data_IF_921078168826
#
_entry.id   IF_921078168826
#
_cell.length_a   1.000
_cell.length_b   1.000
_cell.length_c   1.000
_cell.angle_alpha   90.00
_cell.angle_beta   90.00
_cell.angle_gamma   90.00
#
_symmetry.space_group_name_H-M   'P 1'
#
loop_
_entity.id
_entity.type
_entity.pdbx_description
1 polymer ?
#
# COMPACT_ATOMS: atom_id res chain seq x y z
N UNK A 1 -14.73 -18.24 22.54
CA UNK A 1 -14.56 -16.66 21.72
C UNK A 1 -14.52 -16.94 20.28
N UNK A 2 -15.67 -16.67 19.25
CA UNK A 2 -15.94 -16.63 17.90
C UNK A 2 -14.70 -15.82 17.48
N UNK A 3 -13.87 -16.30 16.87
CA UNK A 3 -12.71 -15.32 15.71
C UNK A 3 -13.49 -15.10 15.11
N UNK A 4 -13.19 -13.83 14.43
CA UNK A 4 -13.76 -12.76 13.35
C UNK A 4 -12.87 -13.47 12.34
N UNK A 5 -13.32 -14.36 11.46
CA UNK A 5 -12.48 -14.71 10.33
C UNK A 5 -12.69 -13.76 9.26
N UNK A 6 -13.13 -12.23 9.53
CA UNK A 6 -13.17 -10.98 8.74
C UNK A 6 -11.90 -10.73 7.87
N UNK A 7 -12.35 -10.74 6.63
CA UNK A 7 -11.76 -10.25 5.28
C UNK A 7 -12.36 -8.53 4.90
N UNK A 8 -11.41 -7.93 4.17
CA UNK A 8 -11.51 -6.82 3.71
C UNK A 8 -11.71 -7.01 1.99
N UNK A 9 -11.86 -5.84 1.61
CA UNK A 9 -11.75 -5.37 0.13
C UNK A 9 -11.20 -3.68 0.00
N UNK A 10 -9.66 -3.41 -0.21
CA UNK A 10 -9.23 -1.75 -0.32
C UNK A 10 -9.30 -1.62 -1.69
N UNK A 11 -9.90 -0.97 -2.16
CA UNK A 11 -9.95 -0.67 -4.05
C UNK A 11 -10.23 0.43 -4.54
N UNK A 12 -9.60 0.88 -5.23
CA UNK A 12 -9.21 2.60 -5.97
C UNK A 12 -9.00 3.42 -4.99
N UNK A 13 -7.91 3.25 -4.29
CA UNK A 13 -7.72 4.52 -3.37
C UNK A 13 -6.20 4.73 -3.60
N UNK A 14 -6.31 6.51 -3.04
CA UNK A 14 -4.86 7.23 -3.26
C UNK A 14 -4.73 7.21 -1.67
N UNK A 15 -3.33 7.01 -1.36
CA UNK A 15 -3.07 7.13 -0.01
C UNK A 15 -1.54 8.63 -0.02
N UNK A 16 -1.95 9.09 0.68
CA UNK A 16 -1.36 10.59 0.73
C UNK A 16 -0.27 10.64 2.22
N UNK A 17 0.97 10.75 1.85
CA UNK A 17 1.72 10.84 2.37
C UNK A 17 1.76 12.59 3.31
N UNK A 18 2.60 12.49 4.71
CA UNK A 18 3.07 13.98 5.10
C UNK A 18 4.85 13.65 5.32
N UNK A 19 5.58 14.97 5.19
CA UNK A 19 6.75 14.82 5.71
C UNK A 19 6.78 15.47 6.95
N UNK A 20 5.91 16.06 7.61
CA UNK A 20 5.01 16.56 8.63
C UNK A 20 4.73 15.32 9.60
N UNK A 21 4.62 14.04 8.69
CA UNK A 21 3.77 13.16 10.31
C UNK A 21 4.57 12.45 11.13
N UNK A 22 3.87 12.25 12.01
CA UNK A 22 5.08 11.74 13.40
C UNK A 22 5.55 10.85 13.45
N UNK A 23 7.06 10.91 13.81
CA UNK A 23 7.80 9.69 13.91
C UNK A 23 7.74 8.52 14.36
N UNK A 24 7.71 7.64 13.43
CA UNK A 24 7.19 5.92 13.91
C UNK A 24 5.84 5.73 12.91
N UNK A 25 5.36 7.10 12.09
CA UNK A 25 4.19 6.50 11.73
C UNK A 25 4.44 6.69 10.05
N UNK A 26 5.63 7.04 9.82
CA UNK A 26 5.74 7.21 8.53
C UNK A 26 6.30 6.21 7.50
N UNK A 27 5.14 5.45 7.00
CA UNK A 27 5.26 4.00 6.48
C UNK A 27 3.76 4.32 5.04
N UNK A 28 4.31 3.77 4.28
CA UNK A 28 2.98 3.78 3.18
C UNK A 28 1.94 2.81 3.82
N UNK A 29 1.94 1.70 4.35
CA UNK A 29 1.10 0.99 4.96
C UNK A 29 1.81 0.05 5.82
N UNK A 30 0.92 -0.51 6.84
CA UNK A 30 0.91 -1.86 8.03
C UNK A 30 -0.47 -2.45 7.68
N UNK A 31 0.14 -3.16 7.02
CA UNK A 31 -1.14 -4.52 7.14
C UNK A 31 -0.83 -5.27 8.35
N UNK A 32 -1.91 -5.45 9.71
CA UNK A 32 -1.33 -5.77 10.77
C UNK A 32 -1.09 -7.39 10.28
N UNK A 33 -0.23 -8.38 11.40
CA UNK A 33 -0.18 -9.44 11.31
C UNK A 33 -1.54 -10.35 11.51
N UNK A 34 -1.77 -11.21 10.66
CA UNK A 34 -3.01 -12.02 10.57
C UNK A 34 -4.13 -11.27 9.68
N UNK A 35 -3.79 -9.82 9.33
CA UNK A 35 -4.92 -9.23 8.14
C UNK A 35 -5.05 -10.23 6.65
N UNK A 36 -6.07 -10.75 6.57
CA UNK A 36 -6.43 -11.21 5.34
C UNK A 36 -7.30 -10.19 4.74
N UNK A 37 -7.18 -10.23 3.06
CA UNK A 37 -7.64 -9.06 2.49
C UNK A 37 -7.39 -9.54 1.05
N UNK A 38 -8.36 -8.38 0.29
CA UNK A 38 -7.76 -7.95 -1.79
C UNK A 38 -7.52 -6.42 -1.72
N UNK A 39 -6.36 -6.06 -2.16
CA UNK A 39 -5.89 -4.37 -1.99
C UNK A 39 -5.75 -4.65 -3.27
N UNK A 40 -6.15 -3.89 -4.32
CA UNK A 40 -5.90 -3.45 -5.33
C UNK A 40 -6.34 -1.84 -5.88
N UNK A 41 -5.30 -1.36 -7.08
CA UNK A 41 -5.93 -0.17 -7.46
C UNK A 41 -5.41 0.50 -6.17
N UNK A 42 -4.07 0.93 -5.35
CA UNK A 42 -3.94 1.84 -4.72
C UNK A 42 -2.87 2.17 -5.05
N UNK A 43 -2.63 3.67 -4.80
CA UNK A 43 -1.39 4.72 -5.26
C UNK A 43 -1.20 5.44 -4.17
N UNK A 44 0.45 5.03 -3.33
CA UNK A 44 0.97 5.79 -2.54
C UNK A 44 1.44 7.05 -2.98
N UNK A 45 1.34 8.39 -2.67
CA UNK A 45 2.20 9.30 -3.14
C UNK A 45 2.59 10.62 -1.84
N UNK A 46 3.17 11.51 -2.20
CA UNK A 46 3.57 12.24 -1.22
C UNK A 46 4.19 11.80 -0.03
N UNK A 47 4.91 10.80 -0.03
CA UNK A 47 5.76 10.10 1.67
C UNK A 47 6.97 10.81 1.32
N UNK A 48 7.77 10.85 2.43
CA UNK A 48 9.25 11.33 1.92
C UNK A 48 10.06 10.41 1.89
N UNK A 49 11.09 10.27 0.73
CA UNK A 49 12.34 8.68 0.78
C UNK A 49 12.47 7.92 2.06
N UNK A 50 12.91 7.14 1.95
CA UNK A 50 13.63 5.77 2.62
C UNK A 50 12.17 4.77 3.34
N UNK A 51 11.07 5.59 2.67
CA UNK A 51 9.64 4.72 3.36
C UNK A 51 9.64 3.39 2.85
N UNK A 52 9.18 2.70 4.24
CA UNK A 52 8.71 1.11 3.33
C UNK A 52 7.41 0.79 3.86
N UNK A 53 6.89 -0.64 3.57
CA UNK A 53 5.49 -1.01 4.16
C UNK A 53 5.99 -1.71 5.54
N UNK A 54 5.40 -1.56 7.07
CA UNK A 54 5.76 -1.96 7.93
C UNK A 54 5.17 -3.82 8.20
N UNK A 55 4.58 -4.11 7.52
CA UNK A 55 4.12 -6.10 7.82
C UNK A 55 3.52 -6.26 6.38
N UNK A 56 3.88 -7.34 5.78
CA UNK A 56 3.66 -8.31 5.39
C UNK A 56 3.64 -9.89 6.18
N UNK A 57 2.56 -10.64 6.31
CA UNK A 57 3.15 -11.72 7.38
C UNK A 57 3.19 -13.05 6.44
N UNK A 58 4.18 -13.20 5.89
CA UNK A 58 4.85 -14.47 5.51
C UNK A 58 3.68 -15.74 5.35
N UNK A 59 3.13 -16.24 6.65
CA UNK A 59 1.99 -16.95 6.67
C UNK A 59 0.51 -16.42 6.25
N UNK A 60 0.38 -15.13 5.93
CA UNK A 60 -0.98 -14.97 5.49
C UNK A 60 -0.66 -14.34 3.88
N UNK A 61 0.73 -13.76 3.65
CA UNK A 61 0.97 -13.40 2.09
C UNK A 61 0.25 -14.24 1.05
N UNK A 62 -0.52 -13.78 0.15
CA UNK A 62 -0.93 -14.61 -0.70
C UNK A 62 -0.92 -13.76 -2.16
N UNK A 63 0.33 -13.19 -2.30
CA UNK A 63 1.01 -12.11 -3.31
C UNK A 63 -0.45 -12.02 -4.01
N UNK A 64 0.19 -12.05 -5.72
CA UNK A 64 -0.72 -11.51 -6.88
C UNK A 64 -1.71 -11.98 -6.42
N UNK A 65 -3.31 -11.23 -6.49
CA UNK A 65 -4.67 -11.62 -6.76
C UNK A 65 -5.35 -12.39 -7.71
N UNK A 66 -4.27 -13.48 -8.47
CA UNK A 66 -4.75 -14.44 -9.41
C UNK A 66 -5.76 -15.21 -9.29
N UNK A 67 -6.16 -15.33 -7.99
CA UNK A 67 -7.64 -16.39 -7.64
C UNK A 67 -7.85 -16.03 -6.55
N UNK A 68 -9.15 -16.73 -5.87
CA UNK A 68 -9.82 -16.63 -4.58
C UNK A 68 -8.65 -17.15 -3.89
N UNK A 69 -7.76 -16.84 -3.44
CA UNK A 69 -6.87 -17.68 -1.83
C UNK A 69 -7.91 -17.33 -0.60
N UNK A 70 -9.00 -17.96 -0.41
CA UNK A 70 -8.96 -17.86 0.95
C UNK A 70 -7.95 -17.63 1.97
N UNK A 71 -8.43 -16.64 3.02
CA UNK A 71 -7.58 -16.43 3.98
C UNK A 71 -6.80 -15.92 3.84
N UNK A 72 -6.03 -14.96 2.52
CA UNK A 72 -4.57 -14.31 2.60
C UNK A 72 -5.04 -12.97 2.31
N UNK A 73 -3.96 -11.85 2.51
CA UNK A 73 -3.58 -11.03 2.01
C UNK A 73 -3.31 -11.00 0.59
N UNK A 74 -3.80 -10.53 -0.53
CA UNK A 74 -4.01 -10.41 -1.92
C UNK A 74 -3.63 -8.98 -2.60
N UNK A 75 -2.79 -8.42 -3.80
CA UNK A 75 -2.18 -7.55 -3.80
C UNK A 75 -2.36 -7.45 -5.64
N UNK A 76 -3.00 -6.24 -5.76
CA UNK A 76 -3.31 -5.84 -7.79
C UNK A 76 -3.38 -4.73 -8.05
N UNK A 77 -1.90 -4.20 -8.55
CA UNK A 77 -2.19 -2.60 -8.94
C UNK A 77 -1.54 -1.96 -7.66
N UNK A 78 -0.45 -2.23 -7.15
CA UNK A 78 0.15 -0.89 -6.21
C UNK A 78 1.20 -0.40 -6.71
N UNK A 79 0.92 1.22 -6.34
CA UNK A 79 1.78 1.97 -7.08
C UNK A 79 2.65 2.54 -5.82
N UNK A 80 3.74 3.07 -6.13
CA UNK A 80 4.69 3.20 -4.73
C UNK A 80 5.25 4.44 -6.07
N UNK A 81 4.94 6.28 -5.34
CA UNK A 81 5.23 7.24 -6.27
C UNK A 81 6.37 7.34 -5.25
N UNK A 82 7.87 7.37 -5.88
CA UNK A 82 9.03 7.42 -5.24
C UNK A 82 10.07 7.18 -6.26
N UNK A 83 11.32 7.58 -5.40
CA UNK A 83 12.41 7.15 -6.40
C UNK A 83 13.24 6.42 -5.49
N UNK A 84 12.67 5.51 -4.38
CA UNK A 84 13.14 4.86 -3.76
C UNK A 84 12.97 3.51 -4.58
N UNK A 85 14.21 2.65 -4.51
CA UNK A 85 13.64 1.48 -4.78
C UNK A 85 13.22 0.23 -4.38
N UNK A 86 12.96 -0.70 -4.90
CA UNK A 86 11.90 -1.95 -4.16
C UNK A 86 12.11 -2.53 -2.88
N UNK A 87 13.53 -2.39 -2.26
CA UNK A 87 14.41 -3.07 -1.56
C UNK A 87 14.00 -2.13 -0.13
N UNK A 88 13.64 -0.82 -0.74
CA UNK A 88 13.60 0.25 0.09
C UNK A 88 12.28 0.18 0.75
N UNK A 89 10.74 -0.13 -0.49
CA UNK A 89 9.66 -0.02 -0.16
C UNK A 89 9.19 -1.47 0.45
N UNK A 90 9.58 -2.57 0.04
CA UNK A 90 9.64 -3.89 0.56
C UNK A 90 9.99 -3.81 2.09
N UNK A 91 11.26 -3.08 2.07
CA UNK A 91 11.89 -2.88 4.03
C UNK A 91 12.37 -4.56 4.65
N UNK A 92 11.93 -4.58 5.32
CA UNK A 92 11.89 -5.99 6.45
C UNK A 92 11.32 -7.04 5.96
N UNK A 93 10.34 -7.01 4.71
CA UNK A 93 9.37 -7.78 4.12
C UNK A 93 9.84 -8.64 2.90
N UNK A 94 11.60 -9.28 3.40
CA UNK A 94 11.99 -9.73 2.25
C UNK A 94 11.82 -11.64 1.97
N UNK A 95 10.79 -11.73 2.67
CA UNK A 95 10.19 -13.03 1.90
C UNK A 95 9.24 -12.93 0.51
N UNK A 96 8.76 -11.08 0.29
CA UNK A 96 8.03 -11.12 -0.60
C UNK A 96 9.30 -10.77 -2.15
N UNK A 97 9.04 -11.90 -2.87
CA UNK A 97 9.64 -12.34 -4.16
C UNK A 97 9.08 -11.68 -5.04
N UNK A 98 8.22 -11.84 -5.18
CA UNK A 98 6.86 -11.27 -6.58
C UNK A 98 6.50 -9.86 -7.00
N UNK A 99 7.24 -8.93 -6.39
CA UNK A 99 6.56 -7.55 -6.21
C UNK A 99 6.04 -7.23 -7.56
N UNK A 100 7.05 -7.42 -8.31
CA UNK A 100 6.81 -6.78 -9.80
C UNK A 100 5.37 -7.10 -10.65
N UNK A 101 5.13 -8.41 -10.11
CA UNK A 101 3.53 -9.29 -10.42
C UNK A 101 2.66 -8.37 -9.86
N UNK A 102 2.68 -7.47 -8.97
CA UNK A 102 1.19 -6.67 -8.21
C UNK A 102 1.48 -5.50 -7.64
N UNK A 103 2.75 -4.96 -7.64
CA UNK A 103 3.21 -4.03 -7.15
C UNK A 103 4.05 -3.19 -8.06
N UNK A 104 4.10 -1.72 -7.86
CA UNK A 104 5.35 -1.00 -8.94
C UNK A 104 6.00 0.57 -8.48
N UNK A 105 6.99 0.89 -9.14
CA UNK A 105 7.38 2.34 -8.66
C UNK A 105 7.57 3.04 -9.74
N UNK A 106 7.13 4.13 -9.52
CA UNK A 106 6.60 5.09 -10.55
C UNK A 106 7.08 6.89 -10.05
N UNK A 107 7.38 6.97 -10.97
CA UNK A 107 7.69 8.41 -10.99
C UNK A 107 6.53 9.68 -10.88
N UNK A 108 5.45 9.19 -11.39
CA UNK A 108 3.91 9.96 -11.15
C UNK A 108 2.81 8.88 -11.31
N UNK A 109 1.93 9.35 -10.80
CA UNK A 109 0.82 8.15 -10.36
C UNK A 109 0.08 8.20 -12.08
N UNK A 110 0.50 7.04 -12.56
CA UNK A 110 -0.85 6.35 -14.24
C UNK A 110 -2.01 6.80 -13.99
N UNK A 111 -2.62 6.76 -15.50
CA UNK A 111 -4.10 7.06 -15.39
C UNK A 111 -4.49 6.00 -15.08
N UNK A 112 -5.64 6.57 -14.63
CA UNK A 112 -6.29 5.13 -14.15
C UNK A 112 -6.05 4.78 -12.82
N UNK A 113 -4.79 4.81 -12.01
CA UNK A 113 -4.79 4.39 -10.86
C UNK A 113 -5.45 5.12 -9.74
N UNK A 114 -5.75 4.58 -8.95
CA UNK A 114 -5.98 5.63 -7.48
C UNK A 114 -7.17 5.83 -7.45
N UNK A 115 -7.48 6.75 -6.43
CA UNK A 115 -8.46 8.05 -6.21
C UNK A 115 -8.17 8.82 -6.69
N UNK A 116 -8.70 9.48 -7.60
CA UNK A 116 -8.83 11.24 -7.93
C UNK A 116 -8.78 12.24 -6.74
N UNK A 117 -7.83 12.69 -6.33
CA UNK A 117 -7.38 13.18 -5.55
C UNK A 117 -7.87 14.88 -5.58
N UNK A 118 -8.54 15.19 -6.78
CA UNK A 118 -8.87 16.49 -7.03
C UNK A 118 -9.85 17.39 -6.28
N UNK A 119 -10.81 16.26 -5.80
CA UNK A 119 -11.55 16.45 -4.53
C UNK A 119 -11.50 17.56 -3.51
N UNK A 120 -9.91 17.26 -3.00
CA UNK A 120 -9.35 17.64 -1.59
C UNK A 120 -8.58 18.81 -2.03
N UNK A 121 -8.40 19.70 -3.15
CA UNK A 121 -7.40 20.53 -3.35
C UNK A 121 -8.08 21.75 -2.20
N UNK A 122 -8.67 22.02 -2.32
CA UNK A 122 -9.28 22.97 -1.74
C UNK A 122 -9.17 23.04 0.07
N UNK A 123 -8.66 21.51 0.20
CA UNK A 123 -8.64 21.08 2.20
C UNK A 123 -7.50 21.89 2.41
N UNK A 124 -7.24 22.48 3.54
CA UNK A 124 -5.92 23.19 3.98
C UNK A 124 -4.65 22.45 3.84
N UNK A 125 -4.99 21.40 4.34
CA UNK A 125 -3.79 20.50 4.66
C UNK A 125 -3.17 19.85 2.84
N UNK A 126 -3.93 19.53 2.30
CA UNK A 126 -3.86 18.89 1.08
C UNK A 126 -3.38 20.34 -0.04
N UNK A 127 -3.93 21.57 0.12
CA UNK A 127 -3.22 22.55 -0.63
C UNK A 127 -2.10 23.01 -0.38
N UNK A 128 -1.58 22.90 0.84
CA UNK A 128 -0.24 23.22 1.45
C UNK A 128 0.94 22.07 1.70
N UNK A 129 0.51 21.07 0.35
CA UNK A 129 1.58 19.80 0.57
C UNK A 129 2.64 19.93 -0.20
#
# INVERSE_FOLDING_TARGET
TRAIDGTYTLQNVTVLGSDTAASGKNRYADWKSGATGHNRNIVFKGFPAGRSIKTINASTYGGAATAPVAVKLTFENIDFITADTEATVLGANTHVTDFATWGQILASQATGTGANATPFDNWTWYANK
#
